data_IF_991257798929
#
_entry.id   IF_991257798929
#
_cell.length_a   1.000
_cell.length_b   1.000
_cell.length_c   1.000
_cell.angle_alpha   90.00
_cell.angle_beta   90.00
_cell.angle_gamma   90.00
#
_symmetry.space_group_name_H-M   'P 1'
#
loop_
_entity.id
_entity.type
_entity.pdbx_description
1 polymer ?
#
# COMPACT_ATOMS: atom_id res chain seq x y z
N UNK A 1 -1.96 -16.88 15.90
CA UNK A 1 -2.01 -15.80 17.08
C UNK A 1 -2.38 -14.53 16.26
N UNK A 2 -3.40 -14.25 15.82
CA UNK A 2 -3.90 -13.78 14.54
C UNK A 2 -2.73 -11.77 14.79
N UNK A 3 -2.18 -11.55 13.58
CA UNK A 3 -1.31 -10.48 13.64
C UNK A 3 -2.42 -8.80 13.16
N UNK A 4 -2.20 -7.97 13.78
CA UNK A 4 -2.62 -7.15 13.48
C UNK A 4 -2.08 -6.37 12.20
N UNK A 5 -3.14 -6.07 11.38
CA UNK A 5 -2.65 -5.01 10.41
C UNK A 5 -2.34 -3.86 10.79
N UNK A 6 -1.19 -3.32 11.19
CA UNK A 6 -0.53 -2.26 11.55
C UNK A 6 0.55 -1.45 10.02
N UNK A 7 -0.75 0.02 9.41
CA UNK A 7 0.18 0.42 8.36
C UNK A 7 0.88 1.23 9.17
N UNK A 8 2.48 1.04 9.67
CA UNK A 8 3.44 1.24 10.16
C UNK A 8 4.15 2.26 9.50
N UNK A 9 4.17 3.57 9.71
CA UNK A 9 5.16 4.57 8.74
C UNK A 9 6.07 4.37 9.95
N UNK A 10 7.60 4.60 10.03
CA UNK A 10 9.00 4.24 10.84
C UNK A 10 9.38 5.58 11.03
N UNK A 11 9.30 6.61 12.29
CA UNK A 11 10.38 7.26 12.59
C UNK A 11 10.12 8.85 12.36
N UNK A 12 9.78 9.79 13.62
CA UNK A 12 9.14 10.97 13.73
C UNK A 12 8.54 12.24 13.24
N UNK A 13 6.94 11.25 13.68
CA UNK A 13 6.04 12.28 13.31
C UNK A 13 5.59 12.65 14.76
N UNK A 14 4.85 13.62 14.54
CA UNK A 14 4.66 14.57 15.62
C UNK A 14 2.93 14.18 16.41
N UNK A 15 2.46 14.57 17.07
CA UNK A 15 1.32 13.95 18.01
C UNK A 15 -0.08 13.97 17.15
N UNK A 16 -0.08 15.25 15.92
CA UNK A 16 -0.78 15.42 15.24
C UNK A 16 -1.15 14.61 13.79
N UNK A 17 -0.05 13.97 13.96
CA UNK A 17 -0.26 12.92 12.26
C UNK A 17 -0.95 11.82 12.75
N UNK A 18 -1.16 11.43 14.16
CA UNK A 18 -1.66 10.37 14.92
C UNK A 18 -3.27 10.30 14.54
N UNK A 19 -3.66 11.27 14.26
CA UNK A 19 -5.20 11.45 13.80
C UNK A 19 -5.48 10.67 12.72
N UNK A 20 -5.17 11.08 11.97
CA UNK A 20 -5.24 9.99 10.38
C UNK A 20 -5.12 8.20 10.44
N UNK A 21 -4.96 7.72 11.55
CA UNK A 21 -4.47 6.00 11.62
C UNK A 21 -5.65 5.22 12.34
N UNK A 22 -6.26 4.12 11.58
CA UNK A 22 -7.32 3.80 11.78
C UNK A 22 -6.74 2.26 11.83
N UNK A 23 -6.66 1.42 13.64
CA UNK A 23 -6.21 0.23 13.90
C UNK A 23 -7.75 -0.89 13.18
N UNK A 24 -7.76 -1.26 12.76
CA UNK A 24 -8.81 -2.65 12.40
C UNK A 24 -7.61 -3.75 13.27
N UNK A 25 -8.47 -4.89 14.16
CA UNK A 25 -8.47 -5.74 14.97
C UNK A 25 -7.56 -7.22 13.51
N UNK A 26 -8.40 -7.32 12.41
CA UNK A 26 -8.25 -8.47 11.75
C UNK A 26 -8.22 -7.65 10.01
N UNK A 27 -8.23 -8.36 8.86
CA UNK A 27 -8.56 -7.58 7.57
C UNK A 27 -9.82 -7.53 7.40
N UNK A 28 -10.60 -8.37 7.92
CA UNK A 28 -12.16 -8.97 7.88
C UNK A 28 -12.67 -7.37 8.60
N UNK A 29 -12.37 -6.79 9.79
CA UNK A 29 -12.74 -5.84 10.08
C UNK A 29 -12.53 -4.75 9.32
N UNK A 30 -11.29 -5.05 8.79
CA UNK A 30 -11.20 -3.50 8.23
C UNK A 30 -11.95 -3.85 6.94
N UNK A 31 -12.03 -4.77 5.94
CA UNK A 31 -13.62 -5.07 4.62
C UNK A 31 -14.84 -4.23 5.13
N UNK A 32 -14.93 -5.36 6.37
CA UNK A 32 -16.14 -4.47 6.66
C UNK A 32 -16.37 -2.99 7.28
N UNK A 33 -15.30 -2.26 7.98
CA UNK A 33 -15.26 -0.89 8.52
C UNK A 33 -15.33 0.40 7.10
N UNK A 34 -14.57 0.23 6.06
CA UNK A 34 -13.80 0.71 5.09
C UNK A 34 -14.20 0.34 3.44
N UNK A 35 -14.71 -0.80 3.51
CA UNK A 35 -15.71 -1.63 2.25
C UNK A 35 -14.60 -0.38 0.91
N UNK A 36 -13.73 -0.49 0.92
CA UNK A 36 -13.09 -0.66 -0.05
C UNK A 36 -13.41 -0.82 -1.46
N UNK A 37 -13.70 0.27 -2.06
CA UNK A 37 -13.78 -0.19 -3.60
C UNK A 37 -12.82 -0.75 -4.60
N UNK A 38 -11.89 -0.27 -4.41
CA UNK A 38 -10.37 -0.92 -5.25
C UNK A 38 -9.33 -1.31 -4.14
N UNK A 39 -8.73 -2.09 -4.06
CA UNK A 39 -7.85 -2.67 -2.93
C UNK A 39 -6.87 -3.26 -3.72
N UNK A 40 -5.15 -2.33 -3.78
CA UNK A 40 -3.69 -2.68 -4.41
C UNK A 40 -3.12 -3.13 -3.45
N UNK A 41 -2.85 -4.96 -3.88
CA UNK A 41 -1.95 -5.34 -2.86
C UNK A 41 -0.48 -5.08 -3.02
N UNK A 42 0.80 -5.18 -2.95
CA UNK A 42 2.37 -4.92 -2.95
C UNK A 42 2.47 -6.02 -2.67
N UNK A 43 3.20 -6.70 -3.88
CA UNK A 43 3.23 -8.37 -3.61
C UNK A 43 4.99 -8.30 -4.74
N UNK A 44 5.48 -9.19 -4.25
CA UNK A 44 6.86 -9.49 -5.28
C UNK A 44 5.89 -10.48 -6.42
N UNK A 45 5.31 -11.06 -6.03
CA UNK A 45 4.36 -12.16 -7.28
C UNK A 45 3.27 -11.25 -7.97
N UNK A 46 3.38 -9.91 -7.81
CA UNK A 46 2.31 -8.81 -8.84
C UNK A 46 2.80 -9.24 -9.88
N UNK A 47 1.68 -9.16 -11.14
CA UNK A 47 2.16 -9.06 -12.25
C UNK A 47 2.18 -7.92 -12.86
N UNK A 48 1.66 -6.29 -12.85
CA UNK A 48 1.35 -5.37 -13.22
C UNK A 48 2.43 -4.85 -12.65
N UNK A 49 3.43 -4.09 -13.00
CA UNK A 49 4.58 -3.04 -12.53
C UNK A 49 3.18 -1.91 -11.73
N UNK A 50 3.55 -1.60 -10.29
CA UNK A 50 2.93 -0.14 -9.57
C UNK A 50 2.67 0.83 -10.78
N UNK A 51 3.39 1.38 -11.73
CA UNK A 51 2.98 2.44 -12.50
C UNK A 51 2.43 2.06 -13.94
N UNK A 52 1.95 0.89 -13.82
CA UNK A 52 1.69 0.32 -15.45
C UNK A 52 -0.28 0.42 -14.55
N UNK A 53 -0.53 0.66 -13.71
CA UNK A 53 -2.57 0.59 -13.15
C UNK A 53 -2.22 2.09 -13.30
N UNK A 54 -3.76 2.55 -13.38
CA UNK A 54 -4.22 3.89 -13.47
C UNK A 54 -4.94 4.04 -12.24
N UNK A 55 -4.75 4.59 -10.89
CA UNK A 55 -5.25 5.04 -9.67
C UNK A 55 -6.22 6.10 -9.86
N UNK A 56 -7.08 5.58 -8.96
CA UNK A 56 -7.88 6.58 -8.66
C UNK A 56 -8.43 7.36 -7.35
N UNK A 57 -9.01 8.20 -7.43
CA UNK A 57 -9.02 8.78 -5.79
C UNK A 57 -9.96 7.67 -4.84
N UNK A 58 -10.00 7.19 -3.58
CA UNK A 58 -10.35 6.18 -2.96
C UNK A 58 -9.70 4.96 -2.96
N UNK A 59 -8.71 4.44 -4.00
CA UNK A 59 -8.46 3.44 -4.14
C UNK A 59 -7.37 3.13 -2.66
N UNK A 60 -7.42 1.89 -2.28
CA UNK A 60 -6.53 1.47 -1.21
C UNK A 60 -5.53 0.95 -0.98
N UNK A 61 -4.39 0.99 -0.62
CA UNK A 61 -2.53 0.13 -1.02
C UNK A 61 -2.61 -0.14 0.17
N UNK A 62 -2.22 -1.21 0.04
CA UNK A 62 -2.04 -2.69 0.91
C UNK A 62 -0.47 -2.85 0.86
N UNK A 63 0.15 -3.13 1.93
CA UNK A 63 1.40 -3.52 2.13
C UNK A 63 1.62 -4.49 3.19
N UNK A 64 2.13 -5.42 3.22
CA UNK A 64 2.95 -6.93 3.83
C UNK A 64 3.66 -6.29 4.84
N UNK A 65 3.93 -7.30 5.83
CA UNK A 65 5.24 -7.01 6.55
C UNK A 65 6.36 -7.44 6.27
N UNK A 66 7.84 -6.47 6.35
CA UNK A 66 8.69 -6.50 5.69
C UNK A 66 9.13 -8.33 5.42
N UNK A 67 9.27 -8.94 6.60
CA UNK A 67 9.53 -10.18 6.81
C UNK A 67 8.68 -10.79 5.69
N UNK A 68 7.60 -11.32 6.03
CA UNK A 68 6.93 -12.35 5.42
C UNK A 68 5.97 -11.63 4.07
N UNK A 69 5.59 -10.62 3.96
CA UNK A 69 4.86 -9.95 2.87
C UNK A 69 3.57 -10.08 3.35
N UNK A 70 2.67 -10.29 2.38
CA UNK A 70 0.82 -10.30 2.67
C UNK A 70 0.57 -12.27 2.88
N UNK A 71 -0.28 -12.14 3.29
CA UNK A 71 -0.55 -13.44 3.46
C UNK A 71 -1.49 -14.28 1.94
N UNK A 72 -1.15 -15.38 1.81
CA UNK A 72 -1.40 -16.04 0.73
C UNK A 72 -3.38 -16.02 0.59
N UNK A 73 -3.71 -15.91 1.71
CA UNK A 73 -5.32 -15.75 1.83
C UNK A 73 -5.91 -14.75 1.41
N UNK A 74 -4.87 -13.51 1.85
CA UNK A 74 -4.75 -12.29 1.68
C UNK A 74 -5.14 -11.71 -0.31
N UNK A 75 -4.13 -12.83 -0.29
CA UNK A 75 -3.45 -12.34 -2.32
C UNK A 75 -4.18 -13.11 -2.59
N UNK A 76 -5.25 -14.25 -2.70
CA UNK A 76 -6.03 -15.29 -3.40
C UNK A 76 -7.68 -14.53 -3.41
N UNK A 77 -7.89 -13.27 -2.27
CA UNK A 77 -8.60 -12.62 -2.36
C UNK A 77 -8.85 -11.60 -3.68
N UNK A 78 -8.15 -11.15 -3.84
CA UNK A 78 -7.81 -9.90 -4.50
C UNK A 78 -7.46 -10.33 -5.61
N UNK A 79 -8.18 -9.89 -7.57
CA UNK A 79 -7.87 -9.68 -8.53
C UNK A 79 -6.14 -9.84 -8.88
N UNK A 80 -5.95 -10.65 -10.29
CA UNK A 80 -4.72 -10.36 -10.65
C UNK A 80 -3.91 -9.11 -10.86
N UNK A 81 -4.99 -8.41 -11.37
CA UNK A 81 -4.56 -6.99 -11.47
C UNK A 81 -4.50 -5.95 -10.39
N UNK A 82 -5.15 -6.50 -9.21
CA UNK A 82 -4.84 -5.36 -8.27
C UNK A 82 -3.32 -5.96 -7.18
N UNK A 83 -2.64 -7.03 -7.73
CA UNK A 83 -1.29 -7.49 -7.40
C UNK A 83 -0.11 -6.82 -7.99
N UNK A 84 -0.03 -5.59 -7.56
CA UNK A 84 0.78 -4.48 -8.05
C UNK A 84 2.76 -5.23 -7.57
N UNK A 85 3.68 -4.98 -8.51
CA UNK A 85 4.81 -4.95 -8.21
C UNK A 85 6.18 -4.21 -8.08
N UNK A 86 7.10 -3.45 -7.56
CA UNK A 86 7.74 -2.84 -8.23
C UNK A 86 8.43 -3.55 -8.71
N UNK A 87 8.81 -2.83 -10.23
CA UNK A 87 9.97 -3.84 -10.69
C UNK A 87 11.41 -3.07 -10.56
N UNK A 88 12.15 -4.39 -10.28
CA UNK A 88 13.88 -4.37 -9.28
C UNK A 88 14.44 -4.99 -10.77
N UNK A 89 15.31 -5.02 -10.75
CA UNK A 89 16.59 -5.68 -11.22
C UNK A 89 16.93 -7.07 -10.83
N UNK A 90 17.20 -7.93 -11.58
CA UNK A 90 17.45 -9.10 -11.17
C UNK A 90 18.53 -9.52 -9.62
N UNK A 91 18.84 -10.31 -9.34
CA UNK A 91 19.02 -10.53 -7.78
C UNK A 91 19.39 -9.37 -7.04
N UNK A 92 18.14 -8.48 -7.04
CA UNK A 92 17.97 -7.49 -6.17
C UNK A 92 17.26 -7.76 -4.60
N UNK A 93 18.37 -7.47 -3.45
CA UNK A 93 17.78 -7.62 -1.91
C UNK A 93 16.09 -6.82 -2.55
N UNK A 94 15.25 -7.37 -1.55
CA UNK A 94 14.25 -6.38 -1.02
C UNK A 94 14.17 -5.03 -0.44
N UNK A 95 13.50 -4.49 -1.12
CA UNK A 95 13.10 -2.79 -0.81
C UNK A 95 12.71 -2.80 0.19
N UNK A 96 12.87 -1.79 1.51
CA UNK A 96 12.68 -1.32 2.83
C UNK A 96 11.19 -0.92 2.52
N UNK A 97 10.24 -1.52 3.18
CA UNK A 97 9.25 -1.11 3.62
C UNK A 97 8.73 0.35 3.33
N UNK A 98 9.35 1.21 4.24
CA UNK A 98 8.73 2.51 4.10
C UNK A 98 9.41 3.14 2.19
N UNK A 99 10.24 2.64 1.82
CA UNK A 99 10.35 3.18 0.29
C UNK A 99 9.67 2.70 -0.50
N UNK A 100 9.35 1.15 0.00
CA UNK A 100 8.49 0.98 -0.96
C UNK A 100 6.82 1.36 -0.92
N UNK A 101 6.43 1.94 0.19
CA UNK A 101 5.33 2.78 0.15
C UNK A 101 5.63 3.91 -0.42
N UNK A 102 6.83 4.55 -0.03
CA UNK A 102 7.02 6.40 -0.71
C UNK A 102 6.94 6.02 -2.48
N UNK A 103 7.30 4.96 -2.92
CA UNK A 103 7.21 4.69 -4.47
C UNK A 103 5.71 4.96 -4.83
N UNK A 104 4.90 3.57 -4.42
CA UNK A 104 3.47 3.61 -4.58
C UNK A 104 2.76 4.54 -4.54
N UNK A 105 2.86 5.77 -3.08
CA UNK A 105 2.17 6.77 -2.80
C UNK A 105 2.11 7.82 -3.75
N UNK A 106 3.84 8.25 -3.96
CA UNK A 106 4.12 9.00 -5.06
C UNK A 106 3.67 8.66 -6.68
N UNK A 107 3.71 7.66 -6.65
CA UNK A 107 3.15 7.66 -8.54
C UNK A 107 1.68 7.50 -8.28
N UNK A 108 1.02 6.99 -7.38
CA UNK A 108 -0.38 7.17 -7.47
C UNK A 108 -0.93 8.83 -7.38
N UNK A 109 -0.20 9.66 -6.29
CA UNK A 109 -0.22 11.14 -6.28
C UNK A 109 0.10 11.55 -7.31
N UNK A 110 0.95 11.51 -8.29
CA UNK A 110 1.12 11.97 -9.08
C UNK A 110 0.49 11.56 -10.46
N UNK A 111 -0.23 9.97 -10.82
CA UNK A 111 -0.96 10.34 -11.75
C UNK A 111 -2.72 10.87 -11.11
N UNK A 112 -2.61 11.42 -10.23
CA UNK A 112 -4.05 12.00 -9.66
C UNK A 112 -3.58 13.45 -9.94
N UNK A 113 -2.01 13.85 -10.44
CA UNK A 113 -1.95 15.09 -10.55
C UNK A 113 -1.81 15.89 -9.37
N UNK A 114 -1.24 15.56 -8.19
CA UNK A 114 -0.40 15.88 -6.58
C UNK A 114 -1.30 16.63 -6.24
N UNK A 115 -3.26 16.69 -6.12
CA UNK A 115 -3.76 17.40 -5.44
C UNK A 115 -3.20 18.05 -3.76
N UNK A 116 -3.64 19.04 -3.62
CA UNK A 116 -3.27 19.51 -2.19
C UNK A 116 -1.59 19.82 -2.28
N UNK A 117 -0.91 19.72 -3.34
CA UNK A 117 0.44 19.79 -3.35
C UNK A 117 0.73 21.61 -3.35
N UNK A 118 1.85 22.21 -2.83
CA UNK A 118 2.17 23.25 -2.54
C UNK A 118 2.68 23.54 -4.40
N UNK A 119 2.02 24.19 -5.36
CA UNK A 119 2.40 24.67 -6.34
C UNK A 119 3.23 26.19 -5.84
N UNK A 120 4.84 25.99 -6.38
CA UNK A 120 5.19 27.97 -6.56
C UNK A 120 5.28 27.81 -8.33
N UNK A 121 5.07 28.76 -8.23
CA UNK A 121 5.06 29.53 -9.84
C UNK A 121 6.59 30.05 -10.10
#
# INVERSE_FOLDING_TARGET
MPGTISACAAAGLDYHEFTAVTRHHDFRAFLEAENPQRLFALTTKGTPAHSAVSYQDGDYLMFGPETRGLPASILDALPAEQKIRIPMVPDSRSMNLSNAVSVVVYEAWRQLGYPGAVLRD
#
